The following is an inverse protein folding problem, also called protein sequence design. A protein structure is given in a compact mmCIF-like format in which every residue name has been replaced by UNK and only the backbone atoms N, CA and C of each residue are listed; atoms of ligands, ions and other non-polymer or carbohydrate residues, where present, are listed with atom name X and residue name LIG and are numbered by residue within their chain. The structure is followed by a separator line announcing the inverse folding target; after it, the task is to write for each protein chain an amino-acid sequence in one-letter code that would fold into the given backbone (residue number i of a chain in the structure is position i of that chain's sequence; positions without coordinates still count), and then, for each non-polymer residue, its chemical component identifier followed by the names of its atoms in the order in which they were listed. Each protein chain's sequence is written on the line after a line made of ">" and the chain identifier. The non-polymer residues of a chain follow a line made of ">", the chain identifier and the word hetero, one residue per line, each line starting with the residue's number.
data_IF_774598425325
#
_entry.id   IF_774598425325
#
_cell.length_a   1.000
_cell.length_b   1.000
_cell.length_c   1.000
_cell.angle_alpha   90.00
_cell.angle_beta   90.00
_cell.angle_gamma   90.00
#
_symmetry.space_group_name_H-M   'P 1'
#
loop_
_entity.id
_entity.type
_entity.pdbx_description
1 polymer ?
#
# COMPACT_ATOMS: atom_id res chain seq x y z
N UNK A 1 5.86 -9.05 -54.05
CA UNK A 1 4.30 -7.91 -53.57
C UNK A 1 3.06 -8.25 -54.13
N UNK A 2 2.46 -8.78 -55.01
CA UNK A 2 1.34 -9.31 -55.52
C UNK A 2 0.96 -11.10 -54.59
N UNK A 3 1.72 -11.84 -53.94
CA UNK A 3 1.80 -12.89 -53.72
C UNK A 3 1.21 -12.83 -52.14
N UNK A 4 1.86 -11.48 -51.11
CA UNK A 4 1.73 -11.41 -49.78
C UNK A 4 0.50 -10.82 -49.80
N UNK A 5 -0.28 -10.26 -50.64
CA UNK A 5 -1.48 -9.49 -50.47
C UNK A 5 -2.80 -10.59 -50.54
N UNK A 6 -2.90 -11.37 -51.42
CA UNK A 6 -3.24 -12.73 -51.72
C UNK A 6 -3.51 -13.76 -50.38
N UNK A 7 -2.56 -13.91 -49.73
CA UNK A 7 -2.30 -14.95 -48.82
C UNK A 7 -2.91 -13.99 -47.59
N UNK A 8 -2.55 -13.01 -47.21
CA UNK A 8 -3.42 -12.03 -46.48
C UNK A 8 -4.70 -11.99 -46.09
N UNK A 9 -5.37 -11.98 -47.55
CA UNK A 9 -6.45 -12.18 -48.00
C UNK A 9 -7.33 -13.32 -47.97
N UNK A 10 -6.55 -14.49 -48.06
CA UNK A 10 -6.68 -15.77 -47.67
C UNK A 10 -7.17 -16.10 -46.36
N UNK A 11 -6.01 -15.52 -45.44
CA UNK A 11 -6.09 -15.59 -43.97
C UNK A 11 -7.47 -15.04 -43.40
N UNK A 12 -7.68 -13.80 -43.50
CA UNK A 12 -8.73 -12.93 -43.18
C UNK A 12 -10.42 -13.96 -43.65
N UNK A 13 -10.21 -14.06 -45.18
CA UNK A 13 -11.36 -14.84 -45.31
C UNK A 13 -11.64 -16.24 -44.68
N UNK A 14 -10.58 -16.95 -44.02
CA UNK A 14 -10.90 -17.96 -43.21
C UNK A 14 -11.51 -18.10 -42.14
N UNK A 15 -10.59 -16.96 -41.31
CA UNK A 15 -10.64 -16.36 -40.30
C UNK A 15 -12.21 -15.64 -39.80
N UNK A 16 -12.81 -14.64 -40.89
CA UNK A 16 -14.70 -14.53 -41.02
C UNK A 16 -15.36 -15.77 -40.75
N UNK A 17 -15.56 -17.05 -41.51
CA UNK A 17 -16.02 -17.87 -41.95
C UNK A 17 -16.09 -18.97 -40.31
N UNK A 18 -14.68 -18.89 -39.62
CA UNK A 18 -14.87 -19.01 -38.43
C UNK A 18 -15.83 -18.29 -37.36
N UNK A 19 -15.63 -17.14 -37.42
CA UNK A 19 -16.58 -16.38 -36.54
C UNK A 19 -17.92 -16.48 -37.15
N UNK A 20 -18.28 -16.42 -38.00
CA UNK A 20 -20.03 -16.65 -38.74
C UNK A 20 -20.48 -17.92 -37.97
N UNK A 21 -19.62 -18.75 -37.97
CA UNK A 21 -20.22 -20.20 -37.83
C UNK A 21 -19.82 -20.29 -35.97
N UNK A 22 -19.25 -19.83 -35.41
CA UNK A 22 -19.22 -19.66 -34.06
C UNK A 22 -19.95 -18.50 -33.62
N UNK A 23 -20.74 -17.40 -33.76
CA UNK A 23 -20.64 -16.04 -33.60
C UNK A 23 -21.35 -15.79 -31.90
N UNK A 24 -22.13 -17.48 -31.66
CA UNK A 24 -22.24 -16.88 -30.22
C UNK A 24 -21.50 -17.07 -29.34
N UNK A 25 -20.80 -17.91 -29.44
CA UNK A 25 -19.79 -18.00 -28.45
C UNK A 25 -18.98 -16.99 -28.34
N UNK A 26 -18.52 -16.20 -29.60
CA UNK A 26 -17.90 -14.53 -29.38
C UNK A 26 -18.75 -13.97 -28.75
N UNK A 27 -19.75 -13.67 -28.95
CA UNK A 27 -20.59 -12.68 -28.21
C UNK A 27 -20.24 -13.31 -26.81
N UNK A 28 -20.42 -14.54 -26.50
CA UNK A 28 -20.12 -15.07 -24.86
C UNK A 28 -19.32 -14.37 -24.48
N UNK A 29 -18.16 -14.32 -25.15
CA UNK A 29 -16.57 -13.79 -24.38
C UNK A 29 -16.54 -12.38 -24.79
N UNK A 30 -17.27 -11.84 -25.76
CA UNK A 30 -17.01 -10.42 -25.42
C UNK A 30 -18.00 -9.77 -24.13
N UNK A 31 -19.00 -10.55 -23.94
CA UNK A 31 -19.73 -10.20 -22.67
C UNK A 31 -18.73 -10.29 -21.46
N UNK A 32 -18.51 -11.51 -21.55
CA UNK A 32 -17.56 -11.72 -20.23
C UNK A 32 -16.73 -10.53 -19.79
N UNK A 33 -15.34 -10.22 -21.57
CA UNK A 33 -14.75 -9.70 -21.34
C UNK A 33 -15.42 -7.87 -20.45
N UNK A 34 -16.34 -7.72 -20.82
CA UNK A 34 -17.20 -6.36 -20.65
C UNK A 34 -17.66 -5.99 -19.10
N UNK A 35 -17.96 -7.52 -18.76
CA UNK A 35 -18.37 -7.83 -17.34
C UNK A 35 -16.79 -7.65 -16.62
N UNK A 36 -15.88 -8.21 -17.03
CA UNK A 36 -14.83 -8.26 -16.29
C UNK A 36 -14.29 -6.61 -16.07
N UNK A 37 -13.95 -5.98 -17.19
CA UNK A 37 -13.69 -4.43 -16.74
C UNK A 37 -14.92 -4.01 -16.61
N UNK A 38 -16.05 -3.77 -16.14
CA UNK A 38 -16.83 -3.10 -15.19
C UNK A 38 -16.82 -3.85 -13.72
N UNK A 39 -16.61 -4.83 -13.48
CA UNK A 39 -16.12 -5.15 -11.99
C UNK A 39 -14.70 -4.41 -11.76
N UNK A 40 -13.61 -4.42 -12.62
CA UNK A 40 -12.71 -4.09 -12.49
C UNK A 40 -12.53 -1.90 -12.08
N UNK A 41 -13.08 -1.74 -13.02
CA UNK A 41 -13.38 -0.10 -12.79
C UNK A 41 -14.42 -0.21 -11.58
N UNK A 42 -15.45 -0.71 -11.38
CA UNK A 42 -16.19 -0.27 -9.90
C UNK A 42 -15.15 -0.68 -8.62
N UNK A 43 -14.47 -1.60 -8.70
CA UNK A 43 -13.58 -2.06 -7.72
C UNK A 43 -12.35 -0.85 -7.59
N UNK A 44 -12.03 -0.15 -8.72
CA UNK A 44 -10.95 1.12 -8.03
C UNK A 44 -12.03 1.96 -7.94
N UNK A 45 -12.95 2.44 -8.28
CA UNK A 45 -13.53 3.44 -8.11
C UNK A 45 -14.55 2.97 -6.26
N UNK A 46 -14.67 1.99 -6.04
CA UNK A 46 -14.83 1.82 -3.92
C UNK A 46 -13.76 1.64 -3.83
N UNK A 47 -12.26 1.59 -4.19
CA UNK A 47 -10.86 1.78 -3.77
C UNK A 47 -10.91 3.02 -3.19
N UNK A 48 -10.98 4.28 -4.72
CA UNK A 48 -10.89 5.53 -4.56
C UNK A 48 -11.88 6.58 -3.71
N UNK A 49 -12.73 6.05 -3.46
CA UNK A 49 -13.53 6.38 -2.11
C UNK A 49 -13.44 6.30 -0.90
N UNK A 50 -12.92 5.08 -0.30
CA UNK A 50 -12.19 4.85 0.55
C UNK A 50 -10.87 5.39 1.27
N UNK A 51 -9.99 5.68 -0.13
CA UNK A 51 -8.96 6.35 -0.03
C UNK A 51 -9.53 7.93 0.28
N UNK A 52 -10.10 8.79 -0.23
CA UNK A 52 -10.81 9.88 0.24
C UNK A 52 -11.09 10.00 1.78
N UNK A 53 -12.14 9.18 2.27
CA UNK A 53 -12.34 8.94 3.51
C UNK A 53 -11.21 9.10 4.48
N UNK A 54 -10.40 8.24 4.06
CA UNK A 54 -8.98 8.02 5.30
C UNK A 54 -8.16 9.66 5.36
N UNK A 55 -8.14 9.97 3.77
CA UNK A 55 -7.62 11.03 3.75
C UNK A 55 -7.86 12.41 4.25
N UNK A 56 -9.48 12.16 4.68
CA UNK A 56 -10.60 13.55 5.33
C UNK A 56 -10.22 13.10 7.00
N UNK A 57 -10.19 11.99 7.26
CA UNK A 57 -10.05 11.59 8.63
C UNK A 57 -8.42 11.87 9.04
N UNK A 58 -7.18 11.97 7.89
CA UNK A 58 -6.07 11.89 8.50
C UNK A 58 -5.61 13.84 8.54
N UNK A 59 -6.58 14.34 7.44
CA UNK A 59 -6.59 15.93 7.74
C UNK A 59 -7.32 16.75 9.11
N UNK A 60 -8.52 15.62 9.31
CA UNK A 60 -9.39 16.24 10.50
C UNK A 60 -8.39 16.05 11.92
N UNK A 61 -7.71 14.55 11.78
CA UNK A 61 -6.52 14.60 12.87
C UNK A 61 -5.50 15.34 13.01
N UNK A 62 -5.04 16.04 11.76
CA UNK A 62 -4.10 16.98 12.14
C UNK A 62 -4.45 18.48 12.28
N UNK A 63 -5.98 18.51 12.38
CA UNK A 63 -6.19 20.00 12.38
C UNK A 63 -6.84 19.73 14.36
N UNK A 64 -7.49 18.64 14.64
CA UNK A 64 -7.36 18.36 16.39
C UNK A 64 -5.50 18.52 16.77
N UNK A 65 -4.32 17.65 16.23
CA UNK A 65 -3.58 18.18 16.89
C UNK A 65 -3.19 19.80 16.97
N UNK A 66 -3.13 20.47 15.78
CA UNK A 66 -2.92 21.62 15.66
C UNK A 66 -3.29 22.62 16.77
N UNK A 67 -4.84 21.84 16.95
CA UNK A 67 -5.43 23.19 17.93
C UNK A 67 -5.31 22.28 19.27
N UNK A 68 -4.40 21.39 19.76
CA UNK A 68 -3.85 20.81 21.19
C UNK A 68 -4.90 19.85 21.80
N UNK A 69 -5.98 19.58 20.94
CA UNK A 69 -7.25 18.39 21.31
C UNK A 69 -6.67 16.78 20.80
N UNK A 70 -5.25 16.69 21.97
CA UNK A 70 -4.24 15.24 21.53
C UNK A 70 -5.23 14.16 21.93
N UNK A 71 -6.18 13.99 22.29
CA UNK A 71 -6.89 12.85 22.73
C UNK A 71 -7.75 12.47 21.28
N UNK A 72 -8.55 13.54 20.90
CA UNK A 72 -9.17 13.28 19.34
C UNK A 72 -8.47 12.89 18.38
N UNK A 73 -7.21 13.82 18.40
CA UNK A 73 -6.09 13.47 17.08
C UNK A 73 -5.18 12.31 17.38
N UNK A 74 -4.98 11.33 18.73
CA UNK A 74 -4.43 10.08 18.80
C UNK A 74 -5.53 9.15 18.19
N UNK A 75 -7.28 9.37 19.22
CA UNK A 75 -8.05 8.20 18.29
C UNK A 75 -8.31 8.20 17.07
N UNK A 76 -8.14 9.51 16.22
CA UNK A 76 -8.69 9.38 14.63
C UNK A 76 -7.03 8.78 13.98
N UNK A 77 -5.96 9.07 14.32
CA UNK A 77 -4.73 8.39 13.62
C UNK A 77 -4.66 6.70 13.92
N UNK A 78 -4.89 6.28 15.32
CA UNK A 78 -5.41 4.93 15.37
C UNK A 78 -6.22 4.40 14.59
N UNK A 79 -7.24 4.92 14.47
CA UNK A 79 -8.29 4.38 13.44
C UNK A 79 -7.87 4.24 11.86
N UNK A 80 -6.95 5.33 11.89
CA UNK A 80 -6.30 5.41 10.32
C UNK A 80 -5.34 4.03 10.30
N UNK A 81 -4.36 3.38 11.40
CA UNK A 81 -3.84 3.15 11.40
C UNK A 81 -4.45 1.64 10.89
N UNK A 82 -5.53 1.31 11.91
CA UNK A 82 -6.52 0.50 12.08
C UNK A 82 -6.91 0.04 10.60
N UNK A 83 -7.40 0.86 9.61
CA UNK A 83 -8.08 0.87 8.00
C UNK A 83 -6.72 0.22 7.55
N UNK A 84 -5.42 -0.36 7.57
CA UNK A 84 -4.58 -0.66 6.71
C UNK A 84 -4.21 0.27 5.82
N UNK A 85 -4.78 1.28 5.08
CA UNK A 85 -4.67 1.69 4.28
C UNK A 85 -2.94 2.04 4.18
N UNK A 86 -2.75 2.01 2.52
CA UNK A 86 -1.38 1.64 2.12
C UNK A 86 -0.53 2.98 2.04
N UNK A 87 -0.87 4.19 1.96
CA UNK A 87 -0.43 5.70 2.47
C UNK A 87 -0.69 5.99 4.03
N UNK A 88 -1.69 6.12 4.07
CA UNK A 88 -2.35 7.15 5.79
C UNK A 88 -2.10 6.29 6.87
N UNK A 89 -1.92 5.00 7.08
CA UNK A 89 -1.83 4.09 8.29
C UNK A 89 -0.17 4.17 8.77
N UNK A 90 1.14 4.43 7.41
CA UNK A 90 2.28 4.73 7.46
C UNK A 90 2.06 6.06 8.27
N UNK A 91 1.31 7.15 7.52
CA UNK A 91 1.54 8.21 8.03
C UNK A 91 1.17 8.68 9.31
N UNK A 92 0.25 8.00 9.31
CA UNK A 92 -0.57 7.75 11.01
C UNK A 92 0.15 7.53 12.10
N UNK A 93 0.70 6.59 11.99
CA UNK A 93 1.73 5.67 12.62
C UNK A 93 2.88 7.27 13.39
N UNK A 94 3.40 7.63 12.29
CA UNK A 94 4.40 8.43 12.38
C UNK A 94 4.02 9.61 13.11
N UNK A 95 2.77 10.19 12.72
CA UNK A 95 2.19 11.26 13.37
C UNK A 95 2.04 10.76 15.00
N UNK A 96 2.00 9.84 15.25
CA UNK A 96 1.36 9.12 16.46
C UNK A 96 2.53 9.37 17.34
N UNK A 97 3.71 8.78 17.17
CA UNK A 97 5.41 8.82 17.19
C UNK A 97 5.58 9.95 17.58
N UNK A 98 6.31 10.69 16.28
CA UNK A 98 6.65 12.17 16.66
C UNK A 98 5.76 13.18 17.59
N UNK A 99 4.67 13.30 17.80
CA UNK A 99 4.03 14.21 18.65
C UNK A 99 4.09 13.13 19.94
N UNK A 100 4.59 12.23 20.37
CA UNK A 100 4.32 11.37 21.43
C UNK A 100 2.85 11.20 21.64
N UNK A 101 1.94 10.89 20.76
CA UNK A 101 0.27 11.00 21.02
C UNK A 101 -0.48 9.50 21.74
N UNK A 102 0.87 8.59 21.99
CA UNK A 102 0.48 7.01 22.72
C UNK A 102 1.57 7.48 23.33
N UNK A 103 1.58 6.80 24.80
CA UNK A 103 2.76 6.14 25.39
C UNK A 103 2.34 4.98 26.36
N UNK A 104 1.93 4.26 25.37
CA UNK A 104 1.59 2.84 25.45
C UNK A 104 2.55 1.90 25.07
N UNK A 105 3.77 1.68 25.25
CA UNK A 105 4.61 0.81 24.81
C UNK A 105 3.79 -0.72 23.73
N UNK A 106 3.03 -1.29 24.30
CA UNK A 106 2.50 -2.42 23.47
C UNK A 106 1.83 -1.92 22.58
N UNK A 107 0.68 -1.21 23.11
CA UNK A 107 -0.12 -0.46 21.83
C UNK A 107 0.36 -0.17 20.62
N UNK A 108 1.53 0.70 20.97
CA UNK A 108 2.61 1.10 19.62
C UNK A 108 3.13 0.22 18.79
N UNK A 109 3.49 -1.00 19.58
CA UNK A 109 4.06 -1.87 18.55
C UNK A 109 2.90 -2.97 18.32
N UNK A 110 1.72 -2.74 18.57
CA UNK A 110 0.61 -3.39 17.94
C UNK A 110 0.31 -2.17 16.66
N UNK A 111 0.51 -1.44 17.03
CA UNK A 111 -0.02 -0.40 15.46
C UNK A 111 1.74 -0.38 14.52
N UNK A 112 2.87 -0.87 15.05
CA UNK A 112 3.83 -1.41 14.09
C UNK A 112 3.51 -2.68 13.43
N UNK A 113 2.93 -3.64 13.98
CA UNK A 113 2.54 -4.90 13.17
C UNK A 113 1.68 -4.71 12.45
N UNK A 114 0.39 -3.98 12.91
CA UNK A 114 -0.48 -3.62 11.56
C UNK A 114 0.05 -2.87 10.43
N UNK A 115 0.81 -1.91 10.12
CA UNK A 115 1.49 -1.33 9.51
C UNK A 115 2.28 -2.45 8.80
N UNK A 116 3.19 -3.47 9.37
CA UNK A 116 4.22 -3.95 8.49
C UNK A 116 3.23 -4.73 7.72
N UNK A 117 2.04 -5.34 8.00
CA UNK A 117 1.24 -6.52 7.62
C UNK A 117 0.60 -5.97 5.76
N UNK A 118 0.78 -4.42 5.99
CA UNK A 118 0.73 -3.40 4.47
C UNK A 118 1.42 -4.24 3.32
N UNK A 119 0.80 -4.50 2.25
CA UNK A 119 1.24 -4.66 1.21
C UNK A 119 2.18 -3.63 0.59
N UNK A 120 3.37 -2.84 0.77
CA UNK A 120 4.02 -1.89 0.58
C UNK A 120 5.49 -2.27 -0.24
N UNK A 121 6.30 -0.98 -0.89
CA UNK A 121 7.37 -1.65 -1.49
C UNK A 121 8.77 -2.27 -0.45
N UNK A 122 9.74 -2.41 -0.71
CA UNK A 122 10.77 -2.96 -0.18
C UNK A 122 11.21 -1.67 0.85
N UNK A 123 11.61 -0.53 0.11
CA UNK A 123 12.20 0.75 0.84
C UNK A 123 11.06 1.23 1.49
N UNK A 124 9.60 0.84 1.56
CA UNK A 124 8.89 1.27 2.56
C UNK A 124 8.75 0.71 3.62
N UNK A 125 8.98 -0.84 3.50
CA UNK A 125 8.91 -1.91 4.48
C UNK A 125 10.23 -1.27 5.42
N UNK A 126 11.24 -1.46 4.75
CA UNK A 126 12.45 -0.69 5.70
C UNK A 126 12.64 0.08 6.49
N UNK A 127 11.90 1.28 5.87
CA UNK A 127 11.84 2.96 6.51
C UNK A 127 10.58 2.63 8.02
N UNK A 128 9.77 1.84 7.61
CA UNK A 128 8.75 1.06 8.82
C UNK A 128 9.90 0.43 10.05
N UNK A 129 10.59 -0.75 9.32
CA UNK A 129 11.34 -1.46 9.88
C UNK A 129 12.88 -0.07 10.47
N UNK A 130 12.80 0.54 10.03
CA UNK A 130 14.15 1.92 10.78
C UNK A 130 13.38 2.28 11.89
N UNK A 131 12.18 3.12 11.37
CA UNK A 131 11.69 3.39 13.32
C UNK A 131 11.04 2.51 13.61
N UNK A 132 10.84 1.65 13.27
CA UNK A 132 10.45 0.36 14.99
C UNK A 132 11.41 0.40 15.29
N UNK A 133 13.11 -0.06 14.72
CA UNK A 133 14.38 0.06 15.93
C UNK A 133 14.50 1.48 16.36
N UNK A 134 14.59 2.16 15.74
CA UNK A 134 14.45 3.61 16.65
C UNK A 134 12.92 3.56 17.94
N UNK A 135 12.26 3.24 17.78
CA UNK A 135 11.70 3.40 18.88
C UNK A 135 11.48 1.93 19.84
N UNK A 136 12.10 0.52 19.48
CA UNK A 136 13.17 -0.36 20.44
C UNK A 136 14.15 0.52 20.95
N UNK A 137 15.02 1.22 20.66
CA UNK A 137 15.72 1.78 21.38
C UNK A 137 15.50 2.93 22.32
N UNK A 138 14.68 3.54 21.67
CA UNK A 138 13.99 4.53 22.69
C UNK A 138 13.25 4.01 24.11
N UNK A 139 13.00 2.86 23.86
CA UNK A 139 12.17 1.93 24.92
C UNK A 139 13.30 1.08 25.68
N UNK A 140 14.71 1.17 25.57
CA UNK A 140 15.46 0.42 25.68
C UNK A 140 15.67 -1.26 25.59
N UNK A 141 14.89 -1.11 24.35
CA UNK A 141 15.10 -2.65 23.56
C UNK A 141 15.62 -2.42 22.90
N UNK A 142 17.43 -2.33 23.15
CA UNK A 142 18.34 -2.13 21.78
C UNK A 142 18.76 -3.82 21.11
N UNK A 143 18.54 -4.77 21.46
CA UNK A 143 18.74 -6.30 21.17
C UNK A 143 17.89 -5.86 19.69
N UNK A 144 16.46 -5.72 20.36
CA UNK A 144 15.00 -5.74 18.93
C UNK A 144 15.69 -4.69 18.35
N UNK A 145 16.20 -3.71 18.60
CA UNK A 145 16.49 -2.20 17.64
C UNK A 145 17.48 -2.58 16.49
N UNK A 146 18.83 -3.44 17.07
CA UNK A 146 19.39 -3.64 16.19
C UNK A 146 19.88 -4.61 14.72
N UNK A 147 19.18 -5.65 15.67
CA UNK A 147 19.05 -6.75 14.75
C UNK A 147 17.73 -6.24 13.75
N UNK A 148 16.95 -5.16 13.93
CA UNK A 148 16.11 -5.11 12.83
C UNK A 148 17.15 -4.00 11.97
N UNK A 149 18.27 -3.18 12.47
CA UNK A 149 19.24 -2.23 11.59
C UNK A 149 20.14 -2.88 11.11
N UNK A 150 19.88 -4.34 11.70
CA UNK A 150 21.51 -5.20 11.04
C UNK A 150 20.54 -6.11 9.55
N UNK A 151 19.28 -6.57 10.04
CA UNK A 151 18.29 -6.72 8.65
C UNK A 151 18.20 -5.85 7.38
N UNK A 152 18.38 -4.60 7.49
CA UNK A 152 18.31 -3.37 6.70
C UNK A 152 19.92 -3.33 5.99
N UNK A 153 20.93 -3.34 6.94
CA UNK A 153 22.35 -3.23 6.70
C UNK A 153 22.65 -4.25 5.47
N UNK A 154 22.30 -5.51 5.88
CA UNK A 154 22.72 -6.58 4.77
C UNK A 154 21.88 -6.49 3.72
N UNK A 155 20.75 -5.97 3.61
CA UNK A 155 19.88 -5.67 2.46
C UNK A 155 20.19 -4.69 1.96
N UNK A 156 20.08 -4.50 0.24
CA UNK A 156 20.13 -3.55 -0.41
C UNK A 156 19.18 -2.57 -0.44
N UNK A 157 19.38 -1.85 0.30
CA UNK A 157 18.33 -0.65 1.22
C UNK A 157 18.85 0.64 0.89
N UNK A 158 17.69 1.80 0.46
CA UNK A 158 18.56 2.78 0.16
C UNK A 158 18.83 3.65 2.17
N UNK A 159 18.04 2.74 3.34
CA UNK A 159 18.46 3.34 4.23
C UNK A 159 19.28 2.49 4.89
N UNK A 160 20.34 1.60 3.91
CA UNK A 160 21.27 1.21 4.90
C UNK A 160 22.28 1.93 5.52
N UNK A 161 22.76 2.81 4.50
CA UNK A 161 23.83 4.47 5.83
C UNK A 161 23.17 4.49 6.85
N UNK A 162 22.06 5.29 6.65
CA UNK A 162 21.07 5.46 7.98
C UNK A 162 21.03 4.21 8.91
N UNK A 163 20.59 3.20 8.34
CA UNK A 163 20.82 1.87 9.54
C UNK A 163 22.31 1.81 10.28
N UNK A 164 23.32 1.81 9.09
CA UNK A 164 24.46 1.96 10.34
C UNK A 164 24.53 2.71 10.90
N UNK A 165 24.39 4.38 10.45
CA UNK A 165 25.12 5.26 11.30
C UNK A 165 24.22 4.69 12.92
N UNK A 166 22.76 4.53 12.89
CA UNK A 166 21.62 4.52 14.23
C UNK A 166 22.55 3.50 14.81
N UNK A 167 23.28 2.28 14.14
CA UNK A 167 23.56 1.31 14.74
C UNK A 167 25.02 1.24 15.61
N UNK A 168 25.76 2.50 15.53
CA UNK A 168 26.86 2.71 16.22
C UNK A 168 26.16 3.41 17.31
#
# INVERSE_FOLDING_TARGET
>A
MENEHTEQFDLIKKISVIVIKRKKLFLTILFIIVAILSIMIFFNYYQNIQNIKVSEKYVKAGIHLSSKDKEKAKSIYKEIVLSENKFYSILALNNLLENNLETDNEEILNLFKTVENINTTKEQKNLVKLKKALFFKKISKNQEGNKLLEEIIADNSIWKDTALEISQ
#
